data_IF_920845901894
#
_entry.id   IF_920845901894
#
_cell.length_a   1.000
_cell.length_b   1.000
_cell.length_c   1.000
_cell.angle_alpha   90.00
_cell.angle_beta   90.00
_cell.angle_gamma   90.00
#
_symmetry.space_group_name_H-M   'P 1'
#
loop_
_entity.id
_entity.type
_entity.pdbx_description
1 polymer ?
#
# COMPACT_ATOMS: atom_id res chain seq x y z
N UNK A 1 34.26 45.06 4.01
CA UNK A 1 32.66 44.57 4.32
C UNK A 1 31.38 44.77 3.68
N UNK A 2 31.26 43.88 2.81
CA UNK A 2 29.88 44.58 2.11
C UNK A 2 29.61 42.83 1.94
N UNK A 3 28.16 43.61 2.27
CA UNK A 3 26.96 42.49 2.41
C UNK A 3 26.68 41.41 1.29
N UNK A 4 26.19 40.51 1.73
CA UNK A 4 25.86 39.68 0.37
C UNK A 4 24.24 40.33 0.46
N UNK A 5 23.86 40.21 -0.92
CA UNK A 5 22.65 40.03 -1.50
C UNK A 5 21.88 39.01 -2.12
N UNK A 6 20.74 38.86 -0.81
CA UNK A 6 20.12 37.59 -0.77
C UNK A 6 19.27 38.31 -2.79
N UNK A 7 19.85 37.03 -3.52
CA UNK A 7 18.83 37.36 -4.67
C UNK A 7 17.59 36.05 -4.66
N UNK A 8 16.40 36.36 -5.02
CA UNK A 8 15.09 35.55 -4.05
C UNK A 8 14.54 34.42 -5.36
N UNK A 9 14.29 33.71 -5.29
CA UNK A 9 13.29 32.66 -5.83
C UNK A 9 13.66 32.61 -6.94
N UNK A 10 14.54 30.86 -7.18
CA UNK A 10 13.46 29.88 -8.24
C UNK A 10 12.54 29.54 -7.52
N UNK A 11 11.84 29.33 -7.96
CA UNK A 11 10.45 28.09 -7.18
C UNK A 11 10.31 27.71 -8.85
N UNK A 12 11.39 26.81 -9.51
CA UNK A 12 11.82 25.63 -10.09
C UNK A 12 11.23 24.65 -10.00
N UNK A 13 9.38 24.69 -10.24
CA UNK A 13 8.68 22.98 -10.44
C UNK A 13 9.86 22.13 -11.37
N UNK A 14 10.52 21.51 -10.06
CA UNK A 14 11.50 19.93 -10.36
C UNK A 14 9.93 19.23 -11.12
N UNK A 15 9.54 19.67 -12.46
CA UNK A 15 9.24 18.57 -13.05
C UNK A 15 10.14 17.77 -13.71
N UNK A 16 10.63 16.94 -12.99
CA UNK A 16 11.58 16.14 -13.70
C UNK A 16 11.00 15.32 -14.48
N UNK A 17 11.17 15.41 -15.77
CA UNK A 17 10.61 14.12 -16.48
C UNK A 17 11.48 12.96 -16.46
N UNK A 18 11.03 12.06 -15.44
CA UNK A 18 11.85 10.56 -15.60
C UNK A 18 12.38 10.03 -16.32
N UNK A 19 13.64 10.51 -16.75
CA UNK A 19 14.26 9.81 -17.84
C UNK A 19 14.11 8.30 -18.01
N UNK A 20 14.00 7.60 -19.02
CA UNK A 20 13.87 6.17 -19.27
C UNK A 20 15.44 5.37 -19.16
N UNK A 21 16.62 6.22 -18.50
CA UNK A 21 17.64 5.61 -18.50
C UNK A 21 18.07 5.81 -16.73
N UNK A 22 16.78 6.09 -15.95
CA UNK A 22 16.78 6.31 -14.49
C UNK A 22 16.26 4.85 -13.84
N UNK A 23 15.55 4.14 -15.50
CA UNK A 23 15.67 2.24 -15.22
C UNK A 23 16.24 1.69 -15.25
N UNK A 24 17.83 2.04 -14.40
CA UNK A 24 18.86 1.67 -14.32
C UNK A 24 18.52 0.66 -12.63
N UNK A 25 18.60 -0.54 -13.33
CA UNK A 25 19.11 -1.74 -12.45
C UNK A 25 17.71 -1.89 -11.76
N UNK A 26 16.27 -1.63 -11.65
CA UNK A 26 14.91 -1.96 -11.32
C UNK A 26 15.05 -3.33 -11.65
N UNK A 27 15.88 -3.92 -10.34
CA UNK A 27 14.97 -5.99 -9.87
C UNK A 27 13.60 -6.51 -10.93
N UNK A 28 13.60 -6.84 -12.03
CA UNK A 28 12.02 -7.31 -12.72
C UNK A 28 11.38 -8.06 -11.85
N UNK A 29 12.35 -9.15 -10.78
CA UNK A 29 10.98 -8.97 -9.44
C UNK A 29 10.36 -8.30 -8.90
N UNK A 30 11.14 -7.33 -8.71
CA UNK A 30 10.40 -6.14 -7.89
C UNK A 30 9.24 -5.57 -8.65
N UNK A 31 9.88 -5.76 -9.90
CA UNK A 31 8.57 -4.13 -10.79
C UNK A 31 7.80 -5.51 -11.20
N UNK A 32 7.73 -6.71 -11.09
CA UNK A 32 6.61 -8.06 -11.29
C UNK A 32 5.53 -7.87 -10.10
N UNK A 33 6.18 -8.41 -8.76
CA UNK A 33 5.60 -8.52 -7.45
C UNK A 33 4.86 -6.63 -7.35
N UNK A 34 5.29 -5.33 -7.62
CA UNK A 34 4.10 -4.39 -7.80
C UNK A 34 2.97 -4.03 -8.79
N UNK A 35 3.08 -4.90 -9.71
CA UNK A 35 1.90 -5.07 -10.68
C UNK A 35 1.39 -5.94 -10.49
N UNK A 36 1.87 -7.22 -10.56
CA UNK A 36 0.42 -7.98 -9.54
C UNK A 36 0.16 -7.82 -8.58
N UNK A 37 0.84 -7.24 -7.49
CA UNK A 37 -0.38 -6.56 -6.16
C UNK A 37 -0.94 -5.42 -6.88
N UNK A 38 -0.78 -4.63 -7.79
CA UNK A 38 -2.07 -3.83 -7.95
C UNK A 38 -2.72 -4.14 -8.99
N UNK A 39 -2.78 -5.47 -10.01
CA UNK A 39 -3.67 -5.76 -10.53
C UNK A 39 -4.95 -6.48 -9.97
N UNK A 40 -3.85 -7.17 -8.50
CA UNK A 40 -4.86 -7.93 -7.95
C UNK A 40 -5.96 -7.03 -6.84
N UNK A 41 -5.64 -5.86 -6.43
CA UNK A 41 -6.38 -4.65 -5.82
C UNK A 41 -7.13 -4.48 -6.97
N UNK A 42 -7.07 -3.73 -8.55
CA UNK A 42 -7.76 -3.56 -9.09
C UNK A 42 -8.79 -4.93 -9.52
N UNK A 43 -8.85 -5.70 -10.02
CA UNK A 43 -9.43 -6.96 -10.00
C UNK A 43 -10.58 -6.33 -8.79
N UNK A 44 -10.07 -7.37 -7.25
CA UNK A 44 -11.14 -6.79 -6.36
C UNK A 44 -11.59 -5.70 -6.15
N UNK A 45 -11.22 -4.61 -6.71
CA UNK A 45 -12.05 -3.38 -6.98
C UNK A 45 -13.14 -3.87 -8.05
N UNK A 46 -12.85 -3.74 -9.30
CA UNK A 46 -13.59 -3.97 -10.39
C UNK A 46 -15.03 -4.94 -10.02
N UNK A 47 -14.50 -5.93 -9.25
CA UNK A 47 -15.52 -7.05 -8.79
C UNK A 47 -16.25 -7.03 -8.20
N UNK A 48 -16.28 -5.96 -7.04
CA UNK A 48 -17.13 -5.19 -6.41
C UNK A 48 -18.04 -4.85 -6.73
N UNK A 49 -17.66 -3.46 -7.81
CA UNK A 49 -18.53 -2.44 -8.35
C UNK A 49 -19.10 -3.33 -9.39
N UNK A 50 -18.74 -3.95 -10.57
CA UNK A 50 -19.68 -4.68 -10.92
C UNK A 50 -20.58 -5.66 -11.02
N UNK A 51 -20.22 -6.26 -9.34
CA UNK A 51 -21.03 -6.99 -9.08
C UNK A 51 -22.42 -6.26 -7.81
N UNK A 52 -22.10 -4.91 -7.25
CA UNK A 52 -22.88 -3.92 -6.85
C UNK A 52 -23.74 -3.25 -8.45
N UNK A 53 -23.43 -3.04 -8.89
CA UNK A 53 -24.36 -2.83 -10.34
C UNK A 53 -25.35 -4.16 -11.15
N UNK A 54 -25.31 -5.44 -10.59
CA UNK A 54 -25.44 -6.67 -10.91
C UNK A 54 -25.44 -6.73 -12.67
N UNK A 55 -23.93 -6.31 -12.95
CA UNK A 55 -23.63 -6.71 -13.93
C UNK A 55 -23.00 -8.81 -13.59
N UNK A 56 -22.68 -8.72 -12.58
CA UNK A 56 -21.65 -10.17 -12.50
C UNK A 56 -22.60 -11.24 -12.35
N UNK A 57 -23.19 -10.96 -10.77
CA UNK A 57 -23.84 -11.62 -10.44
C UNK A 57 -25.33 -11.35 -10.08
N UNK A 58 -26.29 -11.27 -11.03
CA UNK A 58 -27.60 -10.69 -10.94
C UNK A 58 -28.14 -11.05 -9.63
N UNK A 59 -28.74 -9.73 -8.78
CA UNK A 59 -29.12 -10.18 -7.61
C UNK A 59 -28.62 -10.34 -6.28
N UNK A 60 -27.38 -9.98 -6.61
CA UNK A 60 -25.80 -10.08 -5.23
C UNK A 60 -25.56 -8.93 -5.14
N UNK A 61 -24.75 -8.38 -4.08
CA UNK A 61 -23.86 -7.59 -3.69
C UNK A 61 -22.72 -8.00 -2.99
N UNK A 62 -21.84 -7.09 -3.00
CA UNK A 62 -20.39 -7.86 -2.08
C UNK A 62 -21.09 -7.48 -0.56
N UNK A 63 -20.96 -8.55 0.19
CA UNK A 63 -20.93 -8.81 1.23
C UNK A 63 -22.00 -9.97 1.69
N UNK A 64 -22.79 -10.25 0.25
CA UNK A 64 -23.94 -11.19 0.65
C UNK A 64 -23.20 -12.62 0.15
N UNK A 65 -23.09 -13.44 0.37
CA UNK A 65 -22.97 -14.84 0.14
C UNK A 65 -23.11 -15.25 -1.35
N UNK A 66 -22.08 -15.25 -1.91
CA UNK A 66 -21.91 -15.04 -3.10
C UNK A 66 -20.27 -15.35 -4.00
N UNK A 67 -20.47 -15.90 -5.02
CA UNK A 67 -19.07 -16.79 -5.22
C UNK A 67 -18.04 -15.11 -5.73
N UNK A 68 -18.32 -14.07 -5.84
CA UNK A 68 -17.98 -13.03 -5.74
C UNK A 68 -17.29 -12.74 -4.94
N UNK A 69 -18.04 -12.39 -3.74
CA UNK A 69 -17.82 -12.29 -2.40
C UNK A 69 -16.59 -13.21 -1.96
N UNK A 70 -17.04 -14.37 -2.08
CA UNK A 70 -15.62 -15.99 -1.83
C UNK A 70 -14.70 -14.87 -2.73
N UNK A 71 -14.18 -14.99 -3.99
CA UNK A 71 -13.25 -14.45 -4.49
C UNK A 71 -12.46 -13.37 -4.03
N UNK A 72 -13.15 -12.20 -4.25
CA UNK A 72 -12.61 -10.87 -3.38
C UNK A 72 -12.01 -11.07 -2.25
N UNK A 73 -12.62 -11.94 -1.09
CA UNK A 73 -12.11 -12.33 0.06
C UNK A 73 -10.98 -12.94 -0.03
N UNK A 74 -10.75 -13.76 -1.33
CA UNK A 74 -9.16 -14.43 -1.56
C UNK A 74 -7.95 -13.62 -1.76
N UNK A 75 -8.96 -12.89 -2.73
CA UNK A 75 -7.57 -11.59 -3.41
C UNK A 75 -7.39 -10.69 -1.51
N UNK A 76 -8.32 -10.17 -0.95
CA UNK A 76 -7.92 -9.86 0.01
C UNK A 76 -6.70 -10.33 0.67
N UNK A 77 -7.02 -12.22 0.77
CA UNK A 77 -5.86 -13.01 1.57
C UNK A 77 -4.31 -12.63 1.16
N UNK A 78 -4.60 -12.90 -0.41
CA UNK A 78 -3.38 -12.78 -0.96
C UNK A 78 -2.36 -11.42 -0.55
N UNK A 79 -3.41 -10.60 -0.59
CA UNK A 79 -3.03 -8.90 -0.72
C UNK A 79 -1.92 -8.66 0.82
N UNK A 80 -2.98 -9.37 1.61
CA UNK A 80 -2.30 -9.47 2.89
C UNK A 80 -1.16 -9.87 3.76
N UNK A 81 -1.39 -11.35 3.25
CA UNK A 81 -0.38 -12.07 3.53
C UNK A 81 1.05 -12.26 2.96
N UNK A 82 0.58 -11.96 1.24
CA UNK A 82 1.64 -12.33 0.45
C UNK A 82 2.69 -11.17 0.03
N UNK A 83 1.15 -10.03 -0.41
CA UNK A 83 1.51 -9.12 -1.26
C UNK A 83 2.70 -8.10 -0.73
N UNK A 84 1.32 -7.46 0.59
CA UNK A 84 2.29 -7.06 1.62
C UNK A 84 3.58 -7.11 2.18
N UNK A 85 3.82 -8.54 2.15
CA UNK A 85 5.08 -8.83 2.68
C UNK A 85 6.47 -8.75 1.46
N UNK A 86 5.64 -9.58 0.37
CA UNK A 86 6.70 -8.74 -0.84
C UNK A 86 6.91 -8.08 -1.19
N UNK A 87 6.62 -6.43 -0.85
CA UNK A 87 6.45 -5.20 -1.03
C UNK A 87 7.70 -5.00 -0.16
N UNK A 88 7.75 -5.06 1.04
CA UNK A 88 8.23 -4.75 2.32
C UNK A 88 9.99 -5.09 1.76
N UNK A 89 10.06 -6.66 1.37
CA UNK A 89 11.24 -7.58 1.44
C UNK A 89 11.66 -6.56 0.09
N UNK A 90 11.04 -6.26 -1.26
CA UNK A 90 11.69 -5.96 -2.25
C UNK A 90 11.88 -4.36 -1.82
N UNK A 91 11.21 -3.57 -1.55
CA UNK A 91 11.39 -2.15 -1.20
C UNK A 91 12.62 -1.86 -0.15
N UNK A 92 12.73 -3.02 0.86
CA UNK A 92 13.95 -2.85 1.10
C UNK A 92 15.19 -3.61 0.71
N UNK A 93 14.99 -4.42 -0.58
CA UNK A 93 16.39 -4.78 -0.84
C UNK A 93 16.71 -4.03 -2.33
N UNK A 94 16.06 -2.97 -2.51
CA UNK A 94 16.32 -1.94 -3.72
C UNK A 94 16.32 -0.63 -2.84
N UNK A 95 15.99 -0.24 -1.95
CA UNK A 95 16.45 0.41 -1.01
C UNK A 95 18.13 0.09 -0.96
N UNK A 96 18.78 -1.10 -0.58
CA UNK A 96 20.36 -1.69 -0.19
C UNK A 96 20.89 -1.50 -1.55
N UNK A 97 19.84 -1.47 -2.98
CA UNK A 97 20.46 -1.29 -4.09
C UNK A 97 20.70 0.16 -4.55
N UNK A 98 19.92 1.21 -3.80
CA UNK A 98 20.28 2.58 -3.83
C UNK A 98 19.27 3.13 -5.54
N UNK A 99 18.73 2.02 -5.62
CA UNK A 99 17.38 2.47 -5.95
C UNK A 99 16.29 2.74 -5.61
N UNK A 100 15.76 4.14 -6.15
CA UNK A 100 14.60 4.89 -6.05
C UNK A 100 13.22 4.40 -5.70
N UNK A 101 13.36 2.89 -6.66
CA UNK A 101 11.97 2.11 -7.03
C UNK A 101 11.36 1.56 -5.36
N UNK A 102 12.20 1.75 -4.39
CA UNK A 102 12.15 1.34 -2.93
C UNK A 102 10.18 2.31 -2.25
N UNK A 103 10.63 3.38 -2.80
CA UNK A 103 9.70 4.69 -2.54
C UNK A 103 8.24 4.31 -3.18
N UNK A 104 7.76 3.29 -4.37
CA UNK A 104 7.06 3.34 -4.92
C UNK A 104 6.21 1.85 -4.42
N UNK A 105 6.92 1.21 -3.87
CA UNK A 105 6.57 -0.27 -3.59
C UNK A 105 6.43 -0.13 -2.06
N UNK A 106 7.08 1.26 -1.20
CA UNK A 106 6.33 1.52 0.13
C UNK A 106 5.17 2.11 0.16
N UNK A 107 5.15 3.09 -0.93
CA UNK A 107 3.97 4.14 -1.12
C UNK A 107 2.49 2.75 -1.34
N UNK A 108 2.70 1.89 -2.36
CA UNK A 108 1.30 1.00 -2.71
C UNK A 108 1.07 -0.02 -1.47
N UNK A 109 2.05 -0.32 -0.59
CA UNK A 109 1.69 -0.91 0.97
C UNK A 109 0.57 -0.39 1.43
N UNK A 110 0.46 0.72 1.24
CA UNK A 110 -0.86 1.63 2.06
C UNK A 110 -2.10 0.99 1.35
N UNK A 111 -2.53 1.48 0.10
CA UNK A 111 -3.62 0.95 -0.32
C UNK A 111 -3.64 -0.59 -0.41
N UNK A 112 -2.94 -0.68 -0.80
CA UNK A 112 -3.06 -2.58 -0.66
C UNK A 112 -3.21 -3.22 1.08
N UNK A 113 -3.25 -2.93 2.18
CA UNK A 113 -3.56 -2.39 3.17
C UNK A 113 -5.26 -2.04 3.43
N UNK A 114 -4.93 -1.10 2.95
CA UNK A 114 -6.70 -0.50 3.13
C UNK A 114 -7.71 -1.51 2.42
N UNK A 115 -7.61 -1.86 1.12
CA UNK A 115 -7.93 -2.56 0.23
C UNK A 115 -7.74 -4.05 0.75
N UNK A 116 -6.74 -4.45 0.58
CA UNK A 116 -6.86 -6.03 1.32
C UNK A 116 -7.60 -6.10 2.64
N UNK A 117 -7.31 -5.41 3.90
CA UNK A 117 -8.32 -5.32 5.07
C UNK A 117 -9.80 -5.08 4.48
N UNK A 118 -10.15 -4.28 3.49
CA UNK A 118 -11.56 -3.92 3.37
C UNK A 118 -12.40 -5.25 2.82
N UNK A 119 -11.22 -6.15 2.13
CA UNK A 119 -12.00 -7.19 1.10
C UNK A 119 -11.97 -8.43 2.13
N UNK A 120 -11.29 -8.24 3.34
CA UNK A 120 -11.53 -9.23 4.14
C UNK A 120 -12.94 -8.96 5.20
N UNK A 121 -12.91 -7.81 5.63
CA UNK A 121 -13.80 -7.76 6.32
C UNK A 121 -15.50 -7.34 6.22
N UNK A 122 -15.23 -6.74 4.68
CA UNK A 122 -16.76 -6.73 3.84
C UNK A 122 -16.58 -7.95 3.43
N UNK A 123 -16.39 -8.71 3.01
CA UNK A 123 -17.20 -9.88 3.21
C UNK A 123 -17.97 -11.07 3.69
N UNK A 124 -18.42 -10.21 5.06
CA UNK A 124 -19.18 -10.30 6.04
C UNK A 124 -18.85 -12.29 6.26
N UNK A 125 -18.31 -12.83 5.98
CA UNK A 125 -18.14 -14.44 6.05
C UNK A 125 -17.67 -14.84 7.76
N UNK A 126 -18.23 -15.65 8.17
CA UNK A 126 -17.96 -16.08 9.58
C UNK A 126 -16.27 -16.28 10.25
N UNK A 127 -15.46 -16.24 9.49
CA UNK A 127 -14.46 -16.26 9.60
C UNK A 127 -13.62 -14.93 9.31
N UNK A 128 -14.25 -13.70 8.82
CA UNK A 128 -13.64 -12.86 8.48
C UNK A 128 -12.76 -11.64 9.39
N UNK A 129 -13.80 -11.97 10.60
CA UNK A 129 -13.04 -11.39 11.66
C UNK A 129 -11.79 -11.22 12.12
N UNK A 130 -11.78 -13.03 12.15
CA UNK A 130 -10.60 -13.66 13.29
C UNK A 130 -9.75 -13.71 12.06
N UNK A 131 -9.65 -13.85 10.45
CA UNK A 131 -8.91 -13.42 9.93
C UNK A 131 -8.01 -12.23 9.35
N UNK A 132 -9.37 -11.14 8.96
CA UNK A 132 -8.83 -9.75 9.71
C UNK A 132 -7.64 -9.40 11.06
N UNK A 133 -7.85 -9.67 11.76
CA UNK A 133 -6.98 -9.61 12.95
C UNK A 133 -6.04 -10.06 12.57
N UNK A 134 -5.70 -11.42 12.46
CA UNK A 134 -4.45 -12.24 11.92
C UNK A 134 -3.96 -11.46 10.85
N UNK A 135 -4.15 -10.69 9.78
CA UNK A 135 -3.64 -10.32 9.41
C UNK A 135 -3.17 -8.81 9.25
N UNK A 136 -4.10 -8.60 10.08
CA UNK A 136 -3.05 -6.76 10.42
C UNK A 136 -2.20 -7.26 11.77
N UNK A 137 -2.37 -8.45 12.25
CA UNK A 137 -0.97 -8.81 12.84
C UNK A 137 0.30 -9.26 11.97
N UNK A 138 0.67 -10.05 11.63
CA UNK A 138 0.76 -10.34 10.05
C UNK A 138 1.68 -8.72 9.67
N UNK A 139 1.04 -7.84 9.14
CA UNK A 139 1.42 -6.86 8.61
C UNK A 139 2.26 -5.87 9.45
N UNK A 140 1.78 -5.62 10.69
CA UNK A 140 2.52 -5.05 11.74
C UNK A 140 3.73 -5.76 12.46
N UNK A 141 3.65 -7.05 12.74
CA UNK A 141 5.13 -7.72 12.32
C UNK A 141 5.85 -7.41 11.66
N UNK A 142 5.34 -7.83 10.24
CA UNK A 142 6.03 -7.50 8.93
C UNK A 142 6.83 -5.83 9.26
N UNK A 143 6.12 -4.73 9.39
CA UNK A 143 6.15 -3.49 9.08
C UNK A 143 7.21 -3.29 10.36
N UNK A 144 6.71 -3.90 11.44
CA UNK A 144 7.76 -3.55 12.98
C UNK A 144 9.44 -4.41 12.18
N UNK A 145 9.58 -5.39 11.68
CA UNK A 145 10.66 -5.86 11.03
C UNK A 145 11.31 -5.15 10.58
N UNK A 146 10.70 -4.62 9.63
CA UNK A 146 11.31 -3.74 8.58
C UNK A 146 11.65 -2.25 8.72
N UNK A 147 10.98 -2.25 9.62
CA UNK A 147 11.51 -0.31 10.39
C UNK A 147 12.67 -0.86 11.36
N UNK A 148 13.09 -2.03 12.15
CA UNK A 148 14.22 -2.49 12.88
C UNK A 148 15.30 -2.44 11.57
N UNK A 149 14.97 -3.40 10.33
CA UNK A 149 16.51 -3.36 9.69
C UNK A 149 16.72 -1.97 8.66
N UNK A 150 15.49 -1.08 8.81
CA UNK A 150 15.96 0.47 8.09
C UNK A 150 16.96 1.07 9.35
N UNK A 151 16.39 0.75 10.68
CA UNK A 151 16.99 1.95 11.95
C UNK A 151 18.21 1.00 11.56
N UNK A 152 19.11 -0.25 11.89
CA UNK A 152 20.25 -0.84 11.81
C UNK A 152 21.15 -0.28 10.79
N UNK A 153 20.67 -0.13 9.32
CA UNK A 153 21.10 0.27 8.14
C UNK A 153 21.55 1.72 8.65
N UNK A 154 20.50 2.47 9.05
CA UNK A 154 21.10 3.69 9.39
C UNK A 154 21.88 4.09 10.20
N UNK A 155 22.09 3.40 11.23
CA UNK A 155 23.17 3.65 12.58
C UNK A 155 24.31 3.06 11.85
N UNK A 156 24.51 2.49 10.75
CA UNK A 156 25.80 1.88 10.55
C UNK A 156 26.06 2.78 9.01
N UNK A 157 25.64 3.80 8.94
CA UNK A 157 25.48 4.65 7.27
C UNK A 157 26.49 5.63 7.74
N UNK A 158 27.21 5.92 6.50
CA UNK A 158 28.46 6.96 6.28
C UNK A 158 27.48 8.21 6.31
N UNK A 159 28.49 9.13 6.38
CA UNK A 159 28.23 10.57 5.95
C UNK A 159 27.11 10.85 4.93
N UNK A 160 27.96 10.77 4.17
CA UNK A 160 27.32 10.59 2.59
C UNK A 160 25.91 10.23 2.34
N UNK A 161 25.44 8.84 2.74
CA UNK A 161 24.36 8.02 2.53
C UNK A 161 23.50 8.35 3.55
N UNK A 162 23.69 8.98 4.49
CA UNK A 162 23.04 9.53 5.90
C UNK A 162 21.52 10.02 5.57
N UNK A 163 21.24 11.12 4.46
CA UNK A 163 20.32 11.35 3.87
C UNK A 163 19.09 10.70 3.60
N UNK A 164 19.73 9.44 2.63
CA UNK A 164 18.75 8.64 1.84
C UNK A 164 18.09 7.40 2.80
N UNK A 165 19.34 7.29 3.70
CA UNK A 165 18.86 5.98 5.05
C UNK A 165 17.49 6.98 5.89
N UNK A 166 18.22 8.18 5.77
CA UNK A 166 16.86 8.90 6.90
C UNK A 166 15.51 8.99 6.48
N UNK A 167 15.49 9.18 5.27
CA UNK A 167 14.17 8.97 4.39
C UNK A 167 13.63 8.14 4.23
N UNK A 168 14.32 6.97 3.70
CA UNK A 168 14.00 5.44 3.86
C UNK A 168 12.95 5.35 5.24
N UNK A 169 13.74 5.68 6.81
CA UNK A 169 13.56 5.21 7.82
C UNK A 169 12.31 6.25 8.20
N UNK A 170 12.27 7.02 7.68
CA UNK A 170 11.06 8.49 7.78
C UNK A 170 9.49 8.08 7.11
N UNK A 171 9.92 7.24 5.86
CA UNK A 171 8.99 6.97 4.69
C UNK A 171 8.34 5.82 5.82
N UNK A 172 8.62 4.94 6.89
CA UNK A 172 8.31 3.92 7.11
C UNK A 172 7.26 4.54 8.33
N UNK A 173 7.84 5.09 8.93
CA UNK A 173 7.34 5.76 10.52
C UNK A 173 5.76 6.57 9.83
N UNK A 174 5.92 7.34 9.05
CA UNK A 174 4.49 7.84 8.12
C UNK A 174 4.03 6.75 8.02
N UNK A 175 4.31 5.85 7.45
CA UNK A 175 3.45 4.73 6.88
C UNK A 175 2.65 4.00 8.60
N UNK A 176 3.47 3.82 9.24
CA UNK A 176 2.75 3.09 10.86
C UNK A 176 1.82 4.17 11.13
N UNK A 177 2.15 5.89 11.05
CA UNK A 177 0.91 6.59 11.33
C UNK A 177 -0.10 6.24 10.30
N UNK A 178 -0.24 6.36 9.27
CA UNK A 178 -0.94 6.39 8.00
C UNK A 178 -2.02 4.92 8.61
N UNK A 179 -1.10 3.39 8.73
CA UNK A 179 -1.66 2.31 9.46
C UNK A 179 -2.57 2.42 10.80
N UNK A 180 -2.37 3.81 11.63
CA UNK A 180 -3.55 3.78 12.65
C UNK A 180 -4.64 4.52 12.02
N UNK A 181 -4.08 5.57 11.71
CA UNK A 181 -5.34 6.09 10.93
C UNK A 181 -6.15 5.76 10.39
N UNK A 182 -5.94 4.92 9.88
CA UNK A 182 -6.84 3.85 8.62
C UNK A 182 -7.51 3.01 9.49
N UNK A 183 -6.90 2.11 10.33
CA UNK A 183 -7.42 0.99 11.43
C UNK A 183 -8.90 2.10 12.20
N UNK A 184 -8.03 3.15 12.59
CA UNK A 184 -9.42 4.26 13.50
C UNK A 184 -10.60 4.72 12.61
N UNK A 185 -10.26 4.81 11.06
CA UNK A 185 -11.15 4.98 10.61
C UNK A 185 -12.19 3.68 9.80
N UNK A 186 -11.77 3.08 9.91
CA UNK A 186 -12.50 1.82 9.57
C UNK A 186 -13.24 1.49 10.65
N UNK A 187 -12.93 0.99 11.72
CA UNK A 187 -13.23 1.12 13.33
C UNK A 187 -14.93 2.42 13.50
N UNK A 188 -14.28 3.08 13.36
CA UNK A 188 -15.39 4.25 13.52
C UNK A 188 -16.43 4.59 12.07
N UNK A 189 -16.23 4.69 10.89
CA UNK A 189 -16.67 5.35 10.33
C UNK A 189 -17.03 4.15 8.92
N UNK A 190 -15.99 3.18 8.43
CA UNK A 190 -15.73 2.30 7.62
C UNK A 190 -16.65 3.12 6.42
N UNK A 191 -15.61 4.06 5.82
CA UNK A 191 -16.11 4.52 4.31
C UNK A 191 -16.15 3.97 2.86
N UNK A 192 -15.83 2.98 2.74
CA UNK A 192 -16.00 2.16 1.75
C UNK A 192 -17.27 1.39 1.26
N UNK A 193 -18.16 0.56 2.77
CA UNK A 193 -19.09 0.49 2.98
C UNK A 193 -20.55 1.16 2.80
N UNK A 194 -19.99 2.67 3.24
CA UNK A 194 -21.08 3.68 2.96
C UNK A 194 -21.10 4.27 1.29
N UNK A 195 -20.07 4.10 0.58
CA UNK A 195 -19.64 3.98 -0.81
C UNK A 195 -20.65 3.03 -1.84
N UNK A 196 -20.23 1.83 -1.32
CA UNK A 196 -21.03 1.01 -1.97
C UNK A 196 -22.11 0.95 -1.72
N UNK A 197 -22.92 1.01 -0.65
CA UNK A 197 -24.36 1.27 -0.02
C UNK A 197 -24.89 2.34 -1.26
N UNK A 198 -24.01 3.31 -1.12
CA UNK A 198 -24.56 4.79 -1.88
C UNK A 198 -24.16 4.47 -3.41
N UNK A 199 -23.55 3.75 -4.35
CA UNK A 199 -23.99 3.26 -5.60
C UNK A 199 -24.63 2.50 -5.52
N UNK A 200 -25.24 1.41 -4.50
CA UNK A 200 -26.58 0.42 -4.85
C UNK A 200 -27.70 1.36 -4.76
N UNK A 201 -27.76 2.30 -4.01
CA UNK A 201 -29.16 3.04 -4.04
C UNK A 201 -29.54 3.80 -4.99
N UNK A 202 -28.27 4.71 -5.35
CA UNK A 202 -28.62 5.73 -6.51
C UNK A 202 -28.31 5.25 -8.17
N UNK A 203 -28.10 4.38 -8.41
CA UNK A 203 -27.94 4.02 -9.56
C UNK A 203 -29.03 2.57 -9.54
#
# INVERSE_FOLDING_TARGET
MNSPQFKGDNTGVFNEEVCLKELREVDARSLAGLYISKALLFIGVILIVLNNLNVVAPGSYFGAMSWVTVIVFFIGLVINFVCIPVLYFSSLRNFKKESEFWDKETFWILPLFFFGTFFLYGAELSIASTILVISVIVVALTHIRFVFEARKTLVNSTVDSYASHGQYFMTLKYLTAYYVVLLVLLIAYNPLQHTFFWIRTNM
#
